data_IF_282630907447
#
_entry.id   IF_282630907447
#
_cell.length_a   1.000
_cell.length_b   1.000
_cell.length_c   1.000
_cell.angle_alpha   90.00
_cell.angle_beta   90.00
_cell.angle_gamma   90.00
#
_symmetry.space_group_name_H-M   'P 1'
#
loop_
_entity.id
_entity.type
_entity.pdbx_description
1 polymer ?
#
# COMPACT_ATOMS: atom_id res chain seq x y z
N UNK A 1 1.32 -8.66 -16.79
CA UNK A 1 2.51 -8.36 -18.08
C UNK A 1 2.01 -6.97 -18.23
N UNK A 2 0.18 -6.61 -18.30
CA UNK A 2 -0.10 -5.06 -18.40
C UNK A 2 -0.07 -4.45 -17.22
N UNK A 3 -0.07 -4.78 -16.03
CA UNK A 3 0.45 -3.97 -14.48
C UNK A 3 1.84 -3.90 -14.00
N UNK A 4 2.33 -4.88 -15.27
CA UNK A 4 4.00 -4.55 -14.49
C UNK A 4 4.57 -3.52 -15.61
N UNK A 5 3.97 -3.53 -17.02
CA UNK A 5 4.42 -2.01 -17.48
C UNK A 5 3.86 -0.74 -17.79
N UNK A 6 2.39 -1.11 -16.94
CA UNK A 6 1.77 0.38 -16.43
C UNK A 6 2.92 0.82 -15.35
N UNK A 7 3.24 0.05 -14.37
CA UNK A 7 4.00 0.67 -12.87
C UNK A 7 5.31 1.05 -13.67
N UNK A 8 6.19 -0.05 -14.60
CA UNK A 8 7.64 0.17 -15.19
C UNK A 8 7.07 1.91 -16.11
N UNK A 9 6.31 2.13 -16.71
CA UNK A 9 6.01 3.73 -17.25
C UNK A 9 5.79 4.57 -16.38
N UNK A 10 5.01 4.40 -15.38
CA UNK A 10 4.98 5.24 -14.40
C UNK A 10 6.11 5.96 -13.55
N UNK A 11 7.16 4.61 -13.44
CA UNK A 11 8.46 4.98 -12.92
C UNK A 11 9.30 5.57 -13.61
N UNK A 12 9.46 5.42 -14.81
CA UNK A 12 10.19 6.14 -15.83
C UNK A 12 9.47 7.41 -16.19
N UNK A 13 8.64 7.70 -15.92
CA UNK A 13 8.06 9.46 -16.34
C UNK A 13 8.45 10.49 -15.60
N UNK A 14 9.02 9.88 -13.68
CA UNK A 14 9.39 10.59 -13.11
C UNK A 14 10.70 10.41 -12.33
N UNK A 15 11.32 9.95 -12.81
CA UNK A 15 12.79 9.18 -12.46
C UNK A 15 14.27 10.57 -12.92
N UNK A 16 13.33 11.32 -13.92
CA UNK A 16 14.57 12.53 -13.89
C UNK A 16 14.71 13.53 -13.40
N UNK A 17 13.75 13.90 -12.87
CA UNK A 17 13.04 15.02 -11.98
C UNK A 17 13.42 14.47 -10.12
N UNK A 18 13.16 13.04 -9.94
CA UNK A 18 13.44 12.12 -8.76
C UNK A 18 15.00 12.92 -8.64
N UNK A 19 15.80 12.44 -9.21
CA UNK A 19 17.34 12.40 -9.40
C UNK A 19 18.25 13.80 -9.28
N UNK A 20 17.06 15.11 -9.68
CA UNK A 20 17.39 15.64 -9.83
C UNK A 20 17.55 16.69 -8.32
N UNK A 21 16.03 16.29 -8.07
CA UNK A 21 16.04 16.55 -6.67
C UNK A 21 16.87 16.21 -5.76
N UNK A 22 17.23 14.79 -5.86
CA UNK A 22 17.95 14.15 -5.04
C UNK A 22 19.41 14.93 -4.86
N UNK A 23 19.98 15.37 -5.84
CA UNK A 23 20.94 15.99 -6.28
C UNK A 23 20.86 17.08 -5.38
N UNK A 24 19.59 17.83 -5.20
CA UNK A 24 19.92 18.95 -4.61
C UNK A 24 19.66 18.67 -2.91
N UNK A 25 19.00 17.89 -2.53
CA UNK A 25 19.05 17.18 -1.00
C UNK A 25 20.25 16.97 -0.90
N UNK A 26 21.36 16.35 -1.38
CA UNK A 26 22.50 15.75 -1.38
C UNK A 26 23.43 16.83 -0.93
N UNK A 27 23.40 18.10 -2.18
CA UNK A 27 24.10 19.47 -2.03
C UNK A 27 23.48 20.29 -0.97
N UNK A 28 22.73 19.68 -0.23
CA UNK A 28 22.23 20.64 1.14
C UNK A 28 21.05 21.86 0.48
N UNK A 29 21.17 22.08 -0.79
CA UNK A 29 20.05 23.22 -1.33
C UNK A 29 18.68 22.77 -1.66
N UNK A 30 17.79 21.85 -0.88
CA UNK A 30 17.22 21.78 -0.78
C UNK A 30 17.03 20.69 0.09
N UNK A 31 15.70 21.17 1.28
CA UNK A 31 15.41 20.21 1.90
C UNK A 31 14.89 18.73 1.65
N UNK A 32 14.48 17.52 2.08
CA UNK A 32 14.16 16.30 2.09
C UNK A 32 12.47 16.01 1.74
N UNK A 33 11.87 17.20 1.85
CA UNK A 33 10.47 17.32 2.08
C UNK A 33 10.13 17.56 0.13
N UNK A 34 11.29 17.90 -0.49
CA UNK A 34 11.09 18.49 -1.88
C UNK A 34 11.16 17.07 -2.50
N UNK A 35 11.35 16.07 -2.17
CA UNK A 35 11.56 14.41 -2.96
C UNK A 35 10.01 14.07 -2.79
N UNK A 36 8.79 14.42 -2.04
CA UNK A 36 7.65 14.26 -2.20
C UNK A 36 7.01 14.88 -3.20
N UNK A 37 7.26 16.30 -3.85
CA UNK A 37 6.87 16.84 -4.52
C UNK A 37 6.77 16.72 -5.99
N UNK A 38 7.85 15.53 -6.48
CA UNK A 38 8.64 14.94 -7.55
C UNK A 38 6.97 14.58 -7.99
N UNK A 39 6.98 14.61 -9.77
CA UNK A 39 6.04 13.86 -10.46
C UNK A 39 6.14 12.52 -10.09
N UNK A 40 7.03 11.94 -10.24
CA UNK A 40 7.19 10.33 -9.39
C UNK A 40 6.38 9.83 -8.29
N UNK A 41 6.65 10.62 -7.58
CA UNK A 41 5.77 10.53 -5.77
C UNK A 41 4.12 10.80 -6.36
N UNK A 42 3.68 11.75 -6.77
CA UNK A 42 2.37 11.78 -7.46
C UNK A 42 1.62 11.21 -8.62
N UNK A 43 2.79 10.57 -9.73
CA UNK A 43 2.35 9.69 -10.34
C UNK A 43 2.07 8.43 -9.59
N UNK A 44 3.27 7.86 -9.03
CA UNK A 44 3.08 6.28 -7.83
C UNK A 44 1.78 6.17 -7.08
N UNK A 45 1.15 7.48 -6.35
CA UNK A 45 0.00 7.98 -5.65
C UNK A 45 -0.92 7.81 -6.51
N UNK A 46 -0.83 8.46 -7.61
CA UNK A 46 -2.03 8.69 -8.67
C UNK A 46 -2.94 6.78 -8.90
N UNK A 47 -1.63 6.62 -9.17
CA UNK A 47 -1.58 5.28 -10.07
C UNK A 47 -2.27 4.26 -8.84
N UNK A 48 -1.86 4.21 -7.74
CA UNK A 48 -2.42 3.22 -6.44
C UNK A 48 -3.62 3.66 -5.96
N UNK A 49 -4.18 4.96 -6.11
CA UNK A 49 -5.81 5.16 -6.43
C UNK A 49 -6.65 4.78 -7.27
N UNK A 50 -6.16 4.99 -8.62
CA UNK A 50 -6.85 3.91 -9.52
C UNK A 50 -6.83 2.60 -9.43
N UNK A 51 -5.93 1.83 -9.33
CA UNK A 51 -5.83 0.24 -8.69
C UNK A 51 -6.78 0.56 -7.67
N UNK A 52 -6.51 0.68 -6.80
CA UNK A 52 -7.80 0.54 -5.13
C UNK A 52 -8.77 0.62 -5.53
N UNK A 53 -9.23 1.57 -6.35
CA UNK A 53 -10.55 2.11 -6.66
C UNK A 53 -11.30 0.72 -7.97
N UNK A 54 -10.45 -0.12 -8.75
CA UNK A 54 -10.19 -0.80 -9.71
C UNK A 54 -10.63 -2.31 -8.71
N UNK A 55 -9.87 -2.30 -7.97
CA UNK A 55 -9.79 -3.59 -6.89
C UNK A 55 -11.63 -3.22 -6.11
N UNK A 56 -11.53 -2.90 -5.76
CA UNK A 56 -12.83 -2.32 -4.92
C UNK A 56 -13.87 -2.56 -5.71
N UNK A 57 -13.91 -2.06 -6.77
CA UNK A 57 -15.35 -2.38 -7.89
C UNK A 57 -14.87 -4.04 -8.02
N UNK A 58 -14.23 -4.34 -8.12
CA UNK A 58 -13.45 -5.89 -9.20
C UNK A 58 -14.06 -6.86 -7.87
N UNK A 59 -14.07 -6.55 -6.38
CA UNK A 59 -13.84 -6.98 -5.08
C UNK A 59 -15.68 -7.26 -4.95
N UNK A 60 -16.35 -6.19 -5.08
CA UNK A 60 -17.88 -6.13 -5.01
C UNK A 60 -18.45 -6.60 -5.87
N UNK A 61 -17.58 -6.99 -7.19
CA UNK A 61 -18.40 -7.75 -8.23
C UNK A 61 -18.48 -9.19 -7.95
N UNK A 62 -17.33 -9.57 -7.62
CA UNK A 62 -16.79 -10.98 -7.38
C UNK A 62 -17.37 -11.82 -6.16
N UNK A 63 -17.49 -10.70 -5.14
CA UNK A 63 -18.49 -11.10 -3.89
C UNK A 63 -19.88 -11.42 -4.37
N UNK A 64 -21.01 -10.56 -4.83
CA UNK A 64 -21.82 -10.68 -5.59
C UNK A 64 -22.20 -11.81 -6.61
N UNK A 65 -21.12 -11.90 -7.73
CA UNK A 65 -21.10 -13.23 -8.14
C UNK A 65 -20.79 -14.27 -7.94
N UNK A 66 -20.33 -14.26 -6.42
CA UNK A 66 -19.92 -15.97 -5.64
C UNK A 66 -20.92 -16.02 -4.90
N UNK A 67 -21.31 -15.35 -4.59
CA UNK A 67 -22.85 -14.97 -3.64
C UNK A 67 -23.87 -15.79 -4.03
N UNK A 68 -24.23 -15.50 -5.38
CA UNK A 68 -25.61 -15.91 -6.39
C UNK A 68 -25.19 -17.26 -7.01
N UNK A 69 -24.22 -17.73 -7.55
CA UNK A 69 -23.61 -18.45 -8.34
C UNK A 69 -23.21 -19.81 -7.10
N UNK A 70 -22.34 -19.52 -6.17
CA UNK A 70 -21.91 -20.69 -5.63
C UNK A 70 -21.42 -20.69 -4.04
N UNK A 71 -22.64 -20.61 -3.63
CA UNK A 71 -22.11 -20.27 -2.27
C UNK A 71 -21.44 -21.49 -1.52
N UNK A 72 -21.94 -23.03 -1.66
CA UNK A 72 -20.73 -23.70 -1.49
C UNK A 72 -19.22 -24.36 -1.47
N UNK A 73 -19.20 -23.54 -2.81
CA UNK A 73 -17.57 -23.36 -3.53
C UNK A 73 -17.10 -22.29 -2.74
N UNK A 74 -17.67 -21.45 -2.41
CA UNK A 74 -16.78 -19.94 -2.05
C UNK A 74 -16.61 -20.17 -0.46
N UNK A 75 -16.41 -21.08 0.08
CA UNK A 75 -15.90 -21.78 1.78
C UNK A 75 -14.66 -21.33 1.42
N UNK A 76 -13.79 -22.03 0.91
CA UNK A 76 -12.38 -21.89 0.30
C UNK A 76 -12.29 -20.06 0.32
N UNK A 77 -13.11 -19.72 -0.47
CA UNK A 77 -11.92 -17.66 -0.87
C UNK A 77 -12.67 -17.57 0.47
N UNK A 78 -13.91 -17.45 1.44
CA UNK A 78 -14.55 -16.73 2.99
C UNK A 78 -12.99 -17.08 3.63
N UNK A 79 -12.67 -18.42 4.24
CA UNK A 79 -11.77 -18.59 5.24
C UNK A 79 -10.64 -17.82 4.03
N UNK A 80 -9.99 -17.33 3.31
CA UNK A 80 -9.03 -16.94 3.19
C UNK A 80 -8.78 -15.24 3.44
N UNK A 81 -10.57 -14.80 3.20
CA UNK A 81 -10.85 -13.39 3.31
C UNK A 81 -10.91 -13.44 5.03
N UNK A 82 -11.57 -14.18 5.91
CA UNK A 82 -11.66 -14.32 7.25
C UNK A 82 -10.15 -14.09 7.79
N UNK A 83 -9.14 -15.19 7.20
CA UNK A 83 -7.78 -15.14 7.42
C UNK A 83 -6.97 -13.64 7.30
N UNK A 84 -7.50 -12.91 6.46
CA UNK A 84 -7.40 -11.28 6.07
C UNK A 84 -7.66 -10.57 6.96
N UNK A 85 -8.65 -10.92 7.11
CA UNK A 85 -9.10 -9.91 8.60
C UNK A 85 -8.84 -9.99 9.58
N UNK A 86 -8.33 -11.51 10.21
CA UNK A 86 -7.60 -11.37 11.15
C UNK A 86 -6.53 -10.45 11.21
N UNK A 87 -5.71 -10.94 10.39
CA UNK A 87 -4.20 -10.04 10.09
C UNK A 87 -4.32 -8.50 10.18
N UNK A 88 -5.48 -8.36 9.72
CA UNK A 88 -5.66 -6.92 9.03
C UNK A 88 -6.00 -6.44 10.64
N UNK A 89 -6.84 -6.91 10.99
CA UNK A 89 -7.35 -6.77 12.64
C UNK A 89 -6.26 -6.83 13.72
N UNK A 90 -5.65 -7.46 13.65
CA UNK A 90 -4.24 -8.02 15.06
C UNK A 90 -3.21 -6.93 14.29
N UNK A 91 -2.75 -6.07 13.00
CA UNK A 91 -2.20 -5.14 12.33
C UNK A 91 -2.96 -3.82 13.30
N UNK A 92 -4.09 -3.57 13.18
CA UNK A 92 -4.44 -2.35 13.55
C UNK A 92 -4.92 -2.37 15.46
N UNK A 93 -4.95 -3.38 16.05
CA UNK A 93 -5.26 -3.58 17.31
C UNK A 93 -3.57 -3.37 17.55
N UNK A 94 -2.39 -3.54 16.97
CA UNK A 94 -0.97 -3.21 17.75
C UNK A 94 -0.60 -1.64 17.26
N UNK A 95 -1.34 -1.05 16.81
CA UNK A 95 -1.21 0.71 16.45
C UNK A 95 -1.28 1.40 18.16
N UNK A 96 -0.44 1.29 18.68
CA UNK A 96 -0.50 2.94 19.59
C UNK A 96 -0.63 4.12 19.12
N UNK A 97 -1.72 4.93 19.23
CA UNK A 97 -2.37 6.12 18.18
C UNK A 97 -1.10 7.21 19.14
N UNK A 98 -0.66 7.12 20.72
CA UNK A 98 0.01 7.69 21.44
C UNK A 98 1.87 7.57 21.03
N UNK A 99 1.91 6.63 20.70
CA UNK A 99 3.82 6.01 20.79
C UNK A 99 3.78 6.21 19.30
N UNK A 100 3.51 7.77 19.10
CA UNK A 100 4.09 8.10 17.61
C UNK A 100 6.02 8.77 17.38
N UNK A 101 6.26 8.24 16.68
CA UNK A 101 7.42 8.55 16.13
C UNK A 101 7.63 10.46 16.19
N UNK A 102 8.48 11.25 16.16
CA UNK A 102 8.72 12.42 16.09
C UNK A 102 8.32 12.89 14.16
N UNK A 103 9.18 11.88 13.45
CA UNK A 103 8.52 12.10 11.95
C UNK A 103 7.49 11.52 11.63
N UNK A 104 7.30 10.58 12.29
CA UNK A 104 5.09 10.56 11.69
C UNK A 104 4.77 11.71 12.53
N UNK A 105 4.69 12.56 13.68
CA UNK A 105 4.00 13.73 13.60
C UNK A 105 4.32 14.38 12.93
N UNK A 106 5.69 15.06 12.43
CA UNK A 106 5.67 15.78 11.72
C UNK A 106 5.07 16.15 10.27
N UNK A 107 4.75 14.45 9.88
CA UNK A 107 3.90 14.23 8.81
C UNK A 107 2.69 14.08 8.87
N UNK A 108 2.17 14.56 10.07
CA UNK A 108 0.70 14.05 10.24
C UNK A 108 0.41 15.79 10.17
N UNK A 109 1.08 16.43 10.89
CA UNK A 109 0.98 18.15 10.98
C UNK A 109 1.42 18.96 10.03
N UNK A 110 2.36 18.04 8.76
CA UNK A 110 1.96 18.64 7.37
C UNK A 110 0.92 18.45 6.88
N UNK A 111 0.01 17.39 6.66
CA UNK A 111 -1.02 16.84 5.77
C UNK A 111 -2.06 17.87 6.70
N UNK A 112 -2.24 17.88 8.35
CA UNK A 112 -3.43 18.73 8.41
C UNK A 112 -3.22 20.07 8.22
N UNK A 113 -2.01 21.04 8.09
CA UNK A 113 -1.70 22.38 7.13
C UNK A 113 -2.43 21.88 5.82
N UNK A 114 -1.96 21.16 4.91
CA UNK A 114 -2.23 21.15 3.63
C UNK A 114 -3.73 20.52 3.05
N UNK A 115 -3.99 19.59 3.97
CA UNK A 115 -5.67 19.64 3.70
C UNK A 115 -6.75 19.65 4.69
N UNK A 116 -6.41 21.15 5.61
CA UNK A 116 -7.23 21.51 6.20
C UNK A 116 -8.24 20.69 7.36
N UNK A 117 -7.82 19.10 7.46
CA UNK A 117 -7.83 18.53 8.50
C UNK A 117 -7.13 17.60 9.37
N UNK A 118 -7.06 17.29 10.34
CA UNK A 118 -6.57 16.36 11.67
C UNK A 118 -6.64 15.52 11.39
N UNK A 119 -5.91 14.31 11.06
CA UNK A 119 -6.04 13.04 11.18
C UNK A 119 -6.02 12.71 12.38
N UNK A 120 -6.92 11.89 12.60
CA UNK A 120 -7.74 11.14 14.18
C UNK A 120 -6.96 9.94 14.17
N UNK A 121 -6.80 9.61 15.71
CA UNK A 121 -6.08 8.30 16.42
C UNK A 121 -6.98 6.92 15.60
N UNK A 122 -8.31 7.23 15.10
CA UNK A 122 -8.25 6.31 14.78
C UNK A 122 -8.29 6.06 12.84
N UNK A 123 -7.90 7.34 12.55
CA UNK A 123 -7.49 7.31 10.95
C UNK A 123 -5.93 6.91 10.88
N UNK A 124 -5.62 7.05 11.74
CA UNK A 124 -4.05 6.80 12.01
C UNK A 124 -3.38 5.31 11.99
N UNK A 125 -4.51 4.93 12.96
CA UNK A 125 -4.72 3.36 13.27
C UNK A 125 -4.88 2.81 12.33
N UNK A 126 -6.41 3.22 11.31
CA UNK A 126 -6.27 2.19 9.40
C UNK A 126 -5.52 2.71 8.82
N UNK A 127 -4.74 3.59 8.20
CA UNK A 127 -3.06 3.96 7.87
C UNK A 127 -2.25 2.90 7.87
N UNK A 128 -2.17 3.02 9.32
CA UNK A 128 -0.47 2.18 9.94
C UNK A 128 -0.82 0.63 10.13
N UNK A 129 -2.22 0.29 10.26
CA UNK A 129 -2.56 -1.02 10.31
C UNK A 129 -2.62 -1.36 8.77
N UNK A 130 -3.47 -0.76 8.06
CA UNK A 130 -2.90 -1.21 6.55
C UNK A 130 -1.85 -1.34 5.63
N UNK A 131 -1.11 -0.46 6.04
CA UNK A 131 0.32 -0.91 6.04
C UNK A 131 1.01 -1.80 6.06
N UNK A 132 1.02 -2.00 7.16
CA UNK A 132 1.65 -3.24 8.05
C UNK A 132 0.79 -4.40 7.66
N UNK A 133 -0.14 -4.41 7.54
CA UNK A 133 -0.88 -6.02 6.44
C UNK A 133 -0.44 -6.46 4.99
N UNK A 134 -0.42 -4.89 4.55
CA UNK A 134 0.19 -4.93 2.97
C UNK A 134 1.66 -5.29 3.10
N UNK A 135 2.72 -4.64 3.84
CA UNK A 135 3.89 -5.50 4.14
C UNK A 135 3.90 -6.61 4.64
N UNK A 136 2.98 -7.32 5.40
CA UNK A 136 3.02 -8.64 5.93
C UNK A 136 2.68 -9.57 4.46
N UNK A 137 1.84 -9.52 4.05
CA UNK A 137 1.40 -9.98 2.89
C UNK A 137 2.08 -9.93 2.15
N UNK A 138 2.92 -8.91 1.15
CA UNK A 138 3.85 -8.54 0.92
C UNK A 138 5.15 -9.94 0.75
N UNK A 139 5.72 -10.09 2.07
CA UNK A 139 6.69 -10.82 2.94
C UNK A 139 6.35 -12.36 2.54
N UNK A 140 5.13 -12.83 3.10
CA UNK A 140 4.19 -13.72 2.97
C UNK A 140 4.02 -14.24 1.31
N UNK A 141 4.14 -13.07 0.53
CA UNK A 141 4.04 -13.70 -1.00
C UNK A 141 4.59 -14.01 -1.40
N UNK A 142 6.19 -13.08 -1.26
CA UNK A 142 7.52 -13.42 -1.72
C UNK A 142 8.28 -14.51 -0.88
N UNK A 143 7.83 -14.96 0.23
CA UNK A 143 8.25 -16.60 0.72
C UNK A 143 7.61 -17.98 -0.03
N UNK A 144 6.42 -17.77 -0.35
CA UNK A 144 5.35 -18.47 -0.91
C UNK A 144 6.19 -19.02 -2.25
N UNK A 145 6.76 -17.68 -2.88
CA UNK A 145 6.83 -17.83 -4.13
C UNK A 145 7.98 -18.26 -4.29
N UNK A 146 8.98 -18.41 -3.19
CA UNK A 146 10.63 -18.59 -3.17
C UNK A 146 10.59 -20.19 -2.83
N UNK A 147 9.50 -20.72 -2.22
CA UNK A 147 9.17 -22.75 -1.63
C UNK A 147 8.72 -22.87 -3.44
N UNK A 148 7.60 -22.22 -4.02
CA UNK A 148 6.47 -23.00 -5.19
C UNK A 148 8.06 -23.48 -6.31
N UNK A 149 8.63 -21.76 -6.20
CA UNK A 149 10.11 -22.12 -7.28
C UNK A 149 10.94 -23.46 -6.76
N UNK A 150 11.43 -23.67 -5.23
CA UNK A 150 12.28 -24.52 -5.01
C UNK A 150 11.45 -26.10 -5.02
N UNK A 151 10.30 -26.14 -4.60
CA UNK A 151 9.37 -27.56 -4.87
C UNK A 151 9.59 -27.69 -6.62
N UNK A 152 9.16 -27.05 -6.80
CA UNK A 152 9.09 -26.79 -8.58
C UNK A 152 10.35 -27.54 -9.35
N UNK A 153 11.70 -27.26 -8.45
CA UNK A 153 12.84 -27.69 -8.85
C UNK A 153 13.05 -28.85 -8.60
N UNK A 154 12.82 -29.23 -7.20
CA UNK A 154 12.75 -31.08 -6.95
C UNK A 154 11.37 -31.85 -7.38
N UNK A 155 10.74 -30.97 -8.50
CA UNK A 155 9.99 -31.96 -9.35
C UNK A 155 9.93 -32.37 -10.76
#
# INVERSE_FOLDING_TARGET
MIIIVAIFAGISGGVEDFNTVQEAVEAKTMDKSALYETTMFDTGLSLTLWLLKITIAALVLFVLYHVVTNFKSSRKGLIYFAVLAIIAFVAYSNVDPDAVSITIQNALDKFAKSSGSAITGTDYKIIVGGITTAIVLLVANAVTFALGEIYNFFK
#
